data_IF_012307781296
#
_entry.id   IF_012307781296
#
_cell.length_a   1.000
_cell.length_b   1.000
_cell.length_c   1.000
_cell.angle_alpha   90.00
_cell.angle_beta   90.00
_cell.angle_gamma   90.00
#
_symmetry.space_group_name_H-M   'P 1'
#
loop_
_entity.id
_entity.type
_entity.pdbx_description
1 polymer ?
#
# COMPACT_ATOMS: atom_id res chain seq x y z
N UNK A 1 -7.80 -2.90 20.56
CA UNK A 1 -8.30 -2.35 19.23
C UNK A 1 -7.54 -3.46 18.38
N UNK A 2 -8.70 -4.06 17.32
CA UNK A 2 -8.34 -5.29 16.70
C UNK A 2 -7.45 -4.89 15.42
N UNK A 3 -6.28 -3.91 15.34
CA UNK A 3 -5.67 -3.66 14.31
C UNK A 3 -5.94 -3.63 13.14
N UNK A 4 -7.71 -3.15 12.39
CA UNK A 4 -7.95 -3.22 11.40
C UNK A 4 -8.15 -1.89 11.11
N UNK A 5 -8.64 -0.99 10.16
CA UNK A 5 -8.64 -0.20 9.56
C UNK A 5 -9.32 0.19 8.30
N UNK A 6 -10.35 1.38 7.59
CA UNK A 6 -10.83 1.00 6.33
C UNK A 6 -10.67 2.59 5.96
N UNK A 7 -10.16 2.56 4.45
CA UNK A 7 -9.57 3.80 3.59
C UNK A 7 -10.34 3.63 2.78
N UNK A 8 -10.58 5.10 1.92
CA UNK A 8 -11.29 4.85 0.74
C UNK A 8 -10.06 5.34 -0.09
N UNK A 9 -9.71 5.12 -1.18
CA UNK A 9 -9.42 5.21 -2.28
C UNK A 9 -8.98 6.30 -3.15
N UNK A 10 -8.32 7.55 -2.64
CA UNK A 10 -8.44 8.12 -3.47
C UNK A 10 -6.99 8.77 -4.82
N UNK A 11 -7.38 8.90 -5.80
CA UNK A 11 -6.72 9.29 -6.85
C UNK A 11 -6.15 7.86 -8.04
N UNK A 12 -5.38 7.63 -8.91
CA UNK A 12 -5.23 6.83 -10.23
C UNK A 12 -3.74 6.36 -9.52
N UNK A 13 -2.85 6.85 -8.56
CA UNK A 13 -1.59 5.87 -8.30
C UNK A 13 -1.28 4.34 -8.24
N UNK A 14 -2.34 4.09 -8.04
CA UNK A 14 -2.49 2.79 -7.77
C UNK A 14 -3.54 1.97 -8.81
N UNK A 15 -3.84 2.24 -9.82
CA UNK A 15 -4.38 1.13 -11.15
C UNK A 15 -3.10 0.77 -12.00
N UNK A 16 -3.91 -0.15 -12.41
CA UNK A 16 -4.88 -0.80 -12.30
C UNK A 16 -5.70 -1.94 -10.92
N UNK A 17 -4.61 -1.80 -9.95
CA UNK A 17 -5.05 -2.73 -9.14
C UNK A 17 -5.77 -1.88 -7.68
N UNK A 18 -5.87 -1.10 -7.45
CA UNK A 18 -6.86 0.47 -6.76
C UNK A 18 -7.34 1.24 -7.76
N UNK A 19 -8.48 1.46 -7.83
CA UNK A 19 -8.97 2.22 -8.52
C UNK A 19 -9.63 3.84 -7.97
N UNK A 20 -9.86 4.42 -8.24
CA UNK A 20 -10.29 5.89 -7.58
C UNK A 20 -11.65 5.38 -6.86
N UNK A 21 -12.22 5.72 -6.06
CA UNK A 21 -13.37 5.18 -5.43
C UNK A 21 -13.60 3.91 -4.22
N UNK A 22 -12.43 3.23 -5.13
CA UNK A 22 -12.44 1.87 -4.14
C UNK A 22 -12.27 1.76 -2.86
N UNK A 23 -12.72 0.99 -1.80
CA UNK A 23 -12.29 0.95 -0.30
C UNK A 23 -11.25 0.20 0.00
N UNK A 24 -10.38 0.07 0.93
CA UNK A 24 -9.61 -1.19 1.55
C UNK A 24 -9.55 -1.12 2.86
N UNK A 25 -9.89 -2.50 2.83
CA UNK A 25 -9.61 -3.28 4.52
C UNK A 25 -7.84 -2.99 4.62
N UNK A 26 -7.72 -2.55 5.43
CA UNK A 26 -6.11 -2.87 5.78
C UNK A 26 -5.81 -3.17 7.56
N UNK A 27 -4.74 -4.10 7.43
CA UNK A 27 -4.60 -4.66 8.79
C UNK A 27 -2.97 -4.32 9.23
N UNK A 28 -3.11 -3.62 10.38
CA UNK A 28 -1.72 -3.05 11.38
C UNK A 28 -1.42 -5.05 11.83
N UNK A 29 -0.14 -5.55 11.30
CA UNK A 29 0.68 -6.82 11.93
C UNK A 29 2.45 -5.71 12.23
N UNK A 30 2.49 -6.40 13.44
CA UNK A 30 3.42 -6.03 14.50
C UNK A 30 5.16 -6.48 13.57
N UNK A 31 4.61 -7.28 12.36
CA UNK A 31 5.40 -8.29 11.50
C UNK A 31 5.88 -7.93 10.31
N UNK A 32 7.09 -7.66 10.01
CA UNK A 32 7.67 -6.86 8.84
C UNK A 32 6.50 -6.85 7.69
N UNK A 33 6.60 -6.32 6.75
CA UNK A 33 5.95 -6.02 5.52
C UNK A 33 6.72 -6.74 4.39
N UNK A 34 5.90 -8.23 3.36
CA UNK A 34 6.64 -8.34 2.62
C UNK A 34 6.63 -7.39 1.17
N UNK A 35 7.23 -7.72 0.38
CA UNK A 35 7.85 -6.81 -0.74
C UNK A 35 6.79 -7.60 -1.75
N UNK A 36 6.35 -6.66 -2.47
CA UNK A 36 4.94 -6.83 -3.58
C UNK A 36 3.77 -6.73 -2.59
N UNK A 37 3.41 -6.32 -1.14
CA UNK A 37 2.26 -6.11 -0.38
C UNK A 37 1.90 -4.58 -1.03
N UNK A 38 0.95 -4.45 -0.67
CA UNK A 38 0.16 -3.14 -0.67
C UNK A 38 -0.21 -2.69 0.56
N UNK A 39 0.37 -1.47 1.02
CA UNK A 39 0.19 -1.02 2.55
C UNK A 39 -0.46 0.46 2.30
N UNK A 40 -0.65 0.89 3.62
CA UNK A 40 -1.37 2.19 3.93
C UNK A 40 -0.45 2.58 4.81
N UNK A 41 0.08 3.71 4.17
CA UNK A 41 1.07 4.18 4.73
C UNK A 41 0.61 5.62 5.34
N UNK A 42 0.62 6.41 6.74
CA UNK A 42 1.00 7.67 7.13
C UNK A 42 2.19 8.46 6.96
N UNK A 43 2.16 9.26 5.72
CA UNK A 43 3.63 9.70 5.62
C UNK A 43 3.00 10.83 5.82
N UNK A 44 4.35 12.04 6.55
CA UNK A 44 4.57 13.40 7.09
C UNK A 44 3.75 14.34 5.99
N UNK A 45 4.01 14.01 4.66
CA UNK A 45 4.16 15.02 3.06
C UNK A 45 2.86 14.89 2.98
N UNK A 46 2.48 13.86 2.54
CA UNK A 46 1.46 13.05 1.83
C UNK A 46 -0.07 13.02 2.71
N UNK A 47 0.60 13.17 3.84
CA UNK A 47 -0.84 12.21 4.62
C UNK A 47 -0.91 10.59 4.30
N UNK A 48 -2.19 10.05 4.51
CA UNK A 48 -2.53 8.80 3.68
C UNK A 48 -2.80 8.40 2.44
N UNK A 49 -1.72 7.70 2.56
CA UNK A 49 -1.17 7.15 1.06
C UNK A 49 -1.19 5.59 0.93
N UNK A 50 -1.49 4.93 -0.14
CA UNK A 50 -1.96 3.79 -0.44
C UNK A 50 -0.90 3.45 -1.61
N UNK A 51 0.36 2.39 -1.34
CA UNK A 51 1.45 2.22 -1.83
C UNK A 51 1.86 0.68 -2.16
N UNK A 52 2.53 0.42 -3.17
CA UNK A 52 3.20 -1.03 -2.81
C UNK A 52 4.45 -1.20 -2.62
N UNK A 53 5.16 -2.17 -1.86
CA UNK A 53 6.09 -2.59 -0.98
C UNK A 53 7.17 -2.48 -2.70
N UNK A 54 8.08 -2.08 -2.67
CA UNK A 54 9.12 -2.78 -4.30
C UNK A 54 10.74 -3.72 -3.60
N UNK A 55 10.73 -2.45 -2.77
CA UNK A 55 12.16 -3.74 -1.70
C UNK A 55 12.03 -2.88 -0.55
N UNK A 56 12.65 -4.01 0.43
CA UNK A 56 13.25 -3.79 1.97
C UNK A 56 14.66 -3.39 1.83
N UNK A 57 14.89 -2.04 2.04
CA UNK A 57 16.58 -1.09 2.32
C UNK A 57 16.73 -2.18 4.03
N UNK A 58 16.24 -1.82 4.72
CA UNK A 58 16.83 -2.61 6.02
C UNK A 58 15.88 -3.21 6.66
N UNK A 59 16.19 -4.04 7.55
CA UNK A 59 14.79 -4.49 8.80
C UNK A 59 13.61 -4.03 8.71
N UNK A 60 13.27 -2.37 9.27
CA UNK A 60 12.38 -1.70 8.94
C UNK A 60 12.19 -0.65 8.07
N UNK A 61 13.04 -0.57 7.25
CA UNK A 61 13.09 0.74 6.06
C UNK A 61 12.54 -0.24 4.53
N UNK A 62 11.45 0.48 4.25
CA UNK A 62 11.20 -0.04 2.61
C UNK A 62 11.36 0.90 1.58
N UNK A 63 10.98 1.00 -0.17
CA UNK A 63 10.83 1.15 -0.91
C UNK A 63 9.42 1.31 -1.36
N UNK A 64 8.98 2.16 -1.63
CA UNK A 64 7.28 1.70 -1.94
C UNK A 64 6.73 2.59 -3.33
N UNK A 65 6.46 1.86 -4.29
CA UNK A 65 5.99 3.07 -5.35
C UNK A 65 4.02 2.95 -5.47
N UNK A 66 3.71 3.20 -6.62
CA UNK A 66 2.25 3.13 -6.90
C UNK A 66 2.45 1.95 -8.19
N UNK A 67 1.67 1.52 -8.62
CA UNK A 67 1.32 0.58 -9.45
C UNK A 67 0.82 1.08 -11.09
N UNK A 68 0.75 2.47 -11.26
CA UNK A 68 0.25 3.03 -12.05
C UNK A 68 1.68 4.38 -12.44
N UNK A 69 2.42 4.12 -13.74
CA UNK A 69 3.29 4.41 -14.11
C UNK A 69 3.23 6.16 -13.63
N UNK A 70 2.59 6.87 -13.58
CA UNK A 70 2.21 8.16 -13.29
C UNK A 70 2.00 8.90 -12.27
N UNK A 71 2.24 7.37 -11.21
CA UNK A 71 2.58 7.74 -9.68
C UNK A 71 3.14 8.55 -9.28
N UNK A 72 3.67 9.52 -8.43
CA UNK A 72 4.80 10.04 -7.79
C UNK A 72 5.54 8.95 -7.50
N UNK A 73 6.97 9.11 -7.65
CA UNK A 73 8.28 8.42 -7.76
C UNK A 73 8.79 7.80 -6.44
N UNK A 74 9.35 7.00 -6.61
CA UNK A 74 9.99 6.09 -5.12
C UNK A 74 10.98 7.31 -4.23
N UNK A 75 11.66 7.91 -5.21
CA UNK A 75 12.52 8.75 -4.60
C UNK A 75 11.82 9.95 -3.90
N UNK A 76 10.35 10.66 -4.58
CA UNK A 76 10.11 11.86 -4.12
C UNK A 76 9.09 11.40 -2.91
N UNK A 77 8.78 9.88 -2.82
CA UNK A 77 7.95 9.60 -1.82
C UNK A 77 9.05 9.03 -0.64
N UNK A 78 10.48 8.97 -0.97
CA UNK A 78 11.49 8.12 -0.09
C UNK A 78 11.13 6.94 0.87
N UNK A 79 12.46 6.49 1.82
CA UNK A 79 12.11 5.42 2.41
C UNK A 79 11.08 5.66 3.24
N UNK A 80 9.97 4.28 3.61
CA UNK A 80 9.30 4.36 4.65
C UNK A 80 9.50 3.69 5.31
N UNK A 81 9.27 3.55 7.08
CA UNK A 81 9.89 3.18 8.13
C UNK A 81 8.62 2.16 8.53
N UNK A 82 8.85 1.31 8.98
CA UNK A 82 7.92 0.39 9.59
C UNK A 82 6.84 0.62 10.39
N UNK A 83 7.15 1.31 11.49
CA UNK A 83 6.35 2.31 12.02
C UNK A 83 5.41 3.19 11.73
N UNK A 84 5.20 3.59 10.05
CA UNK A 84 4.62 4.59 9.48
C UNK A 84 3.49 3.85 8.30
N UNK A 85 3.84 2.50 8.56
CA UNK A 85 2.61 1.68 8.23
C UNK A 85 1.67 1.61 8.94
N UNK A 86 0.83 1.95 8.59
CA UNK A 86 -0.63 1.74 9.15
C UNK A 86 -0.94 0.51 8.71
N UNK A 87 -1.27 -0.27 7.74
CA UNK A 87 -0.94 -1.60 7.68
C UNK A 87 -1.17 -2.08 5.96
N UNK A 88 -1.08 -2.99 6.10
CA UNK A 88 -1.66 -4.44 5.27
C UNK A 88 -3.07 -4.51 4.32
N UNK A 89 -3.02 -4.02 2.96
CA UNK A 89 -4.27 -4.10 2.47
C UNK A 89 -4.92 -5.36 2.30
N UNK A 90 -5.42 -6.31 3.01
CA UNK A 90 -5.96 -7.55 2.82
C UNK A 90 -7.55 -7.52 1.97
N UNK A 91 -8.15 -6.38 1.93
CA UNK A 91 -9.29 -6.74 0.84
C UNK A 91 -9.77 -5.14 0.08
N UNK A 92 -10.48 -5.44 -0.62
CA UNK A 92 -11.05 -4.55 -1.87
C UNK A 92 -12.11 -4.43 -1.87
N UNK A 93 -12.89 -3.61 -1.56
CA UNK A 93 -14.25 -3.51 -1.99
C UNK A 93 -14.48 -2.15 -3.20
N UNK A 94 -15.26 -2.70 -3.81
CA UNK A 94 -15.02 -2.30 -5.72
C UNK A 94 -16.90 -2.51 -5.90
N UNK A 95 -16.89 -1.74 -6.94
CA UNK A 95 -18.31 -1.76 -7.54
C UNK A 95 -18.84 -3.11 -7.73
N UNK A 96 -17.79 -3.88 -8.05
CA UNK A 96 -17.52 -5.23 -8.20
C UNK A 96 -17.50 -6.14 -7.27
N UNK A 97 -17.51 -5.60 -6.29
CA UNK A 97 -17.93 -6.52 -4.80
C UNK A 97 -16.43 -6.45 -3.94
N UNK A 98 -16.49 -7.37 -3.28
CA UNK A 98 -15.35 -7.46 -1.93
C UNK A 98 -14.05 -8.50 -2.82
N UNK A 99 -13.18 -8.63 -2.72
CA UNK A 99 -12.09 -9.27 -3.00
C UNK A 99 -10.70 -9.34 -1.87
N UNK A 100 -10.33 -10.46 -1.99
CA UNK A 100 -9.35 -10.82 -1.27
C UNK A 100 -8.01 -10.28 -1.75
N UNK A 101 -7.16 -9.25 -1.26
CA UNK A 101 -6.04 -8.89 -2.04
C UNK A 101 -5.21 -9.63 -2.06
N UNK A 102 -4.57 -10.12 -3.11
CA UNK A 102 -3.57 -11.26 -3.48
C UNK A 102 -2.50 -10.32 -3.29
N UNK A 103 -1.14 -10.93 -3.14
CA UNK A 103 0.06 -10.40 -3.32
C UNK A 103 0.29 -11.41 -4.98
N UNK A 104 0.27 -10.99 -5.71
CA UNK A 104 0.35 -11.18 -7.29
C UNK A 104 1.35 -10.36 -7.78
N UNK A 105 2.38 -10.58 -6.73
CA UNK A 105 3.43 -10.25 -7.68
C UNK A 105 4.28 -11.21 -7.98
N UNK A 106 5.11 -10.36 -9.28
CA UNK A 106 6.09 -11.49 -9.75
C UNK A 106 7.36 -9.81 -9.97
N UNK A 107 8.21 -10.27 -9.36
CA UNK A 107 9.38 -9.30 -9.22
C UNK A 107 9.52 -9.15 -10.82
N UNK A 108 9.70 -7.77 -11.28
CA UNK A 108 10.23 -7.35 -12.15
C UNK A 108 11.88 -8.13 -12.66
N UNK A 109 11.94 -8.77 -13.43
CA UNK A 109 13.04 -9.24 -14.10
C UNK A 109 14.52 -8.34 -13.49
#
# INVERSE_FOLDING_TARGET
MFGWSIFRVHGDSMVPTLQHGDYVIAKRNDEAVSMGTVVVIQHPNFGNIVKRVISQESENLFRVQGDNPDSTTSETIGPIDQQAINGEVRWRISRKGMAKFRPDWHAPN
#
